data_IF_217621255627
#
_entry.id   IF_217621255627
#
_cell.length_a   1.000
_cell.length_b   1.000
_cell.length_c   1.000
_cell.angle_alpha   90.00
_cell.angle_beta   90.00
_cell.angle_gamma   90.00
#
_symmetry.space_group_name_H-M   'P 1'
#
loop_
_entity.id
_entity.type
_entity.pdbx_description
1 polymer ?
#
# COMPACT_ATOMS: atom_id res chain seq x y z
N UNK A 1 12.58 34.53 34.63
CA UNK A 1 13.28 35.17 34.09
C UNK A 1 14.89 34.15 33.97
N UNK A 2 14.98 32.81 33.50
CA UNK A 2 16.24 32.68 33.11
C UNK A 2 17.36 33.90 33.28
N UNK A 3 18.57 32.83 33.53
CA UNK A 3 19.11 31.94 33.60
C UNK A 3 20.79 31.64 34.12
N UNK A 4 21.05 30.52 34.11
CA UNK A 4 22.71 30.09 34.34
C UNK A 4 23.57 30.01 35.49
N UNK A 5 24.51 29.30 36.06
CA UNK A 5 24.99 27.91 35.62
C UNK A 5 25.90 27.58 36.98
N UNK A 6 25.61 26.53 37.45
CA UNK A 6 27.04 25.92 37.82
C UNK A 6 26.88 23.94 37.13
N UNK A 7 27.78 23.96 36.16
CA UNK A 7 28.11 22.72 35.89
C UNK A 7 29.14 21.78 36.96
N UNK A 8 28.37 20.73 36.92
CA UNK A 8 29.52 19.71 37.57
C UNK A 8 29.07 18.26 37.46
N UNK A 9 29.62 17.19 36.14
CA UNK A 9 30.46 16.54 36.38
C UNK A 9 29.30 15.08 36.84
N UNK A 10 29.45 14.62 35.19
CA UNK A 10 29.13 12.80 35.34
C UNK A 10 29.70 12.48 34.05
N UNK A 11 31.11 12.08 34.11
CA UNK A 11 32.03 11.22 33.30
C UNK A 11 31.04 10.04 33.14
N UNK A 12 30.26 10.00 31.88
CA UNK A 12 30.10 8.75 31.34
C UNK A 12 30.13 8.34 29.97
N UNK A 13 31.38 7.66 30.24
CA UNK A 13 31.72 7.08 29.15
C UNK A 13 30.63 6.32 28.19
N UNK A 14 29.95 7.03 27.63
CA UNK A 14 28.88 6.17 26.79
C UNK A 14 29.86 5.49 26.11
N UNK A 15 29.97 4.11 25.60
CA UNK A 15 30.27 3.22 25.19
C UNK A 15 29.97 3.35 23.46
N UNK A 16 30.27 3.50 22.82
CA UNK A 16 30.45 4.08 21.47
C UNK A 16 29.85 2.36 21.01
N UNK A 17 29.34 1.58 21.52
CA UNK A 17 29.33 0.22 20.91
C UNK A 17 28.02 0.19 20.09
N UNK A 18 28.35 0.21 18.67
CA UNK A 18 27.59 0.71 17.54
C UNK A 18 27.28 -0.64 17.88
N UNK A 19 25.54 -0.37 17.78
CA UNK A 19 24.19 -1.41 18.10
C UNK A 19 24.03 -2.28 16.36
N UNK A 20 25.51 -3.51 16.51
CA UNK A 20 25.36 -4.00 15.57
C UNK A 20 24.19 -4.94 15.06
N UNK A 21 22.69 -4.59 15.61
CA UNK A 21 21.70 -5.21 15.89
C UNK A 21 21.29 -5.06 14.49
N UNK A 22 21.27 -6.28 13.47
CA UNK A 22 20.48 -6.24 12.07
C UNK A 22 19.27 -5.34 11.72
N UNK A 23 19.76 -4.11 11.63
CA UNK A 23 18.81 -3.28 11.28
C UNK A 23 17.58 -4.13 9.93
N UNK A 24 16.78 -4.35 10.42
CA UNK A 24 15.57 -4.96 9.02
C UNK A 24 15.21 -3.76 8.59
N UNK A 25 15.96 -3.99 6.62
CA UNK A 25 16.12 -3.05 5.77
C UNK A 25 14.44 -2.45 5.44
N UNK A 26 13.50 -3.48 6.45
CA UNK A 26 12.23 -2.51 5.95
C UNK A 26 11.13 -2.60 7.19
N UNK A 27 10.63 -1.31 7.51
CA UNK A 27 9.86 -1.06 8.69
C UNK A 27 8.59 -1.66 8.42
N UNK A 28 8.51 -3.05 9.16
CA UNK A 28 7.22 -3.39 9.46
C UNK A 28 6.03 -3.07 10.15
N UNK A 29 6.50 -2.03 11.16
CA UNK A 29 5.67 -1.10 11.78
C UNK A 29 4.75 -0.42 11.11
N UNK A 30 5.72 0.64 10.00
CA UNK A 30 4.78 1.37 8.88
C UNK A 30 4.14 0.66 7.74
N UNK A 31 4.74 -0.94 7.63
CA UNK A 31 3.82 -0.95 6.50
C UNK A 31 2.92 -1.51 7.41
N UNK A 32 2.46 -2.33 8.55
CA UNK A 32 1.48 -2.71 8.98
C UNK A 32 0.75 -1.08 9.08
N UNK A 33 0.51 -0.20 9.80
CA UNK A 33 -0.47 1.20 9.24
C UNK A 33 -0.69 1.17 8.53
N UNK A 34 -0.60 0.80 7.14
CA UNK A 34 -1.16 1.30 5.95
C UNK A 34 -2.57 -0.14 6.01
N UNK A 35 -2.81 -1.01 6.42
CA UNK A 35 -4.14 -2.19 6.27
C UNK A 35 -4.73 -2.26 7.59
N UNK A 36 -5.96 -1.30 7.51
CA UNK A 36 -6.63 -1.36 8.16
C UNK A 36 -7.46 -2.32 8.81
N UNK A 37 -7.50 -3.04 7.82
CA UNK A 37 -7.69 -4.92 8.33
C UNK A 37 -6.70 -5.64 9.39
N UNK A 38 -5.92 -5.42 9.48
CA UNK A 38 -4.61 -5.86 10.43
C UNK A 38 -4.77 -4.75 12.20
N UNK A 39 -6.29 -5.30 12.38
CA UNK A 39 -5.99 -5.31 14.20
C UNK A 39 -4.53 -5.05 15.10
N UNK A 40 -4.41 -4.16 16.06
CA UNK A 40 -3.12 -4.91 17.06
C UNK A 40 -3.48 -5.79 17.77
N UNK A 41 -1.89 -6.67 17.40
CA UNK A 41 -2.00 -8.04 18.66
C UNK A 41 -2.62 -9.23 17.67
N UNK A 42 -3.05 -8.88 16.48
CA UNK A 42 -3.82 -9.90 15.39
C UNK A 42 -2.38 -10.15 14.48
N UNK A 43 -2.24 -11.83 14.56
CA UNK A 43 -1.53 -12.34 13.41
C UNK A 43 -2.30 -13.15 12.85
N UNK A 44 -2.88 -12.85 10.74
CA UNK A 44 -3.20 -13.01 10.32
C UNK A 44 -2.43 -14.01 9.15
N UNK A 45 -2.54 -15.71 9.70
CA UNK A 45 -1.69 -16.70 9.01
C UNK A 45 -2.54 -17.49 7.77
N UNK A 46 -3.24 -16.73 6.60
CA UNK A 46 -3.94 -17.38 5.90
C UNK A 46 -4.07 -16.45 4.64
N UNK A 47 -3.24 -15.76 4.49
CA UNK A 47 -3.01 -14.69 3.25
C UNK A 47 -3.01 -15.57 1.94
N UNK A 48 -2.51 -16.76 2.17
CA UNK A 48 -2.77 -17.68 0.76
C UNK A 48 -3.95 -17.98 0.60
N UNK A 49 -5.81 -17.61 1.00
CA UNK A 49 -6.90 -17.51 0.87
C UNK A 49 -7.26 -16.59 0.46
N UNK A 50 -6.50 -15.32 0.45
CA UNK A 50 -6.56 -13.81 0.27
C UNK A 50 -6.01 -13.27 1.51
N UNK A 51 -5.46 -12.16 0.46
CA UNK A 51 -4.56 -10.92 1.12
C UNK A 51 -5.91 -10.21 1.91
N UNK A 52 -5.03 -9.40 3.49
CA UNK A 52 -5.97 -7.67 3.09
C UNK A 52 -5.44 -6.94 2.71
N UNK A 53 -6.54 -6.21 2.99
CA UNK A 53 -6.57 -4.90 1.37
C UNK A 53 -6.08 -3.76 1.65
N UNK A 54 -5.14 -3.16 1.18
CA UNK A 54 -4.32 -1.63 1.71
C UNK A 54 -5.58 -0.59 1.30
N UNK A 55 -5.21 0.32 2.75
CA UNK A 55 -5.94 1.25 2.81
C UNK A 55 -6.44 2.30 1.33
N UNK A 56 -4.83 2.46 0.71
CA UNK A 56 -5.72 3.21 -0.81
C UNK A 56 -6.22 2.29 -1.60
N UNK A 57 -6.11 1.12 -1.58
CA UNK A 57 -6.44 0.18 -3.05
C UNK A 57 -7.96 0.57 -2.29
N UNK A 58 -8.78 0.24 -0.88
CA UNK A 58 -9.82 0.40 -0.71
C UNK A 58 -10.85 2.01 -1.46
N UNK A 59 -9.60 3.05 -0.93
CA UNK A 59 -10.31 4.53 -1.35
C UNK A 59 -10.25 4.60 -2.71
N UNK A 60 -9.65 3.87 -3.47
CA UNK A 60 -9.22 3.85 -4.98
C UNK A 60 -10.44 3.75 -5.65
N UNK A 61 -10.76 1.80 -5.15
CA UNK A 61 -12.00 1.37 -5.58
C UNK A 61 -13.27 1.72 -5.31
N UNK A 62 -13.45 2.51 -4.36
CA UNK A 62 -14.35 3.57 -3.85
C UNK A 62 -14.88 4.47 -4.37
N UNK A 63 -13.41 5.64 -5.25
CA UNK A 63 -13.71 6.86 -5.80
C UNK A 63 -14.52 5.69 -7.43
N UNK A 64 -13.57 5.34 -8.11
CA UNK A 64 -14.23 4.46 -8.95
C UNK A 64 -15.48 4.36 -8.71
N UNK A 65 -16.05 3.08 -7.77
CA UNK A 65 -17.52 2.45 -7.90
C UNK A 65 -17.97 4.04 -7.85
N UNK A 66 -18.14 5.28 -7.08
CA UNK A 66 -18.46 6.29 -7.06
C UNK A 66 -18.75 7.63 -7.99
N UNK A 67 -17.77 7.02 -9.14
CA UNK A 67 -17.80 7.82 -10.29
C UNK A 67 -18.29 7.26 -11.33
N UNK A 68 -18.59 5.82 -11.43
CA UNK A 68 -18.80 5.10 -12.62
C UNK A 68 -19.99 5.61 -13.12
N UNK A 69 -19.61 5.90 -14.84
CA UNK A 69 -20.77 6.27 -15.65
C UNK A 69 -20.96 4.66 -16.80
N UNK A 70 -22.15 4.87 -17.36
CA UNK A 70 -22.03 3.39 -18.12
C UNK A 70 -21.56 3.71 -19.29
N UNK A 71 -20.77 2.49 -19.42
CA UNK A 71 -20.08 2.22 -20.75
C UNK A 71 -20.99 2.49 -22.18
N UNK A 72 -20.36 3.31 -22.68
CA UNK A 72 -20.64 3.59 -24.00
C UNK A 72 -20.89 4.78 -24.83
N UNK A 73 -20.63 5.78 -23.99
CA UNK A 73 -20.79 7.28 -24.29
C UNK A 73 -19.60 8.61 -24.95
N UNK A 74 -19.67 9.63 -25.48
CA UNK A 74 -18.21 10.25 -25.73
C UNK A 74 -18.60 11.07 -24.45
N UNK A 75 -18.94 11.08 -23.55
CA UNK A 75 -19.09 11.91 -22.67
C UNK A 75 -17.70 12.05 -21.63
N UNK A 76 -17.26 12.76 -20.97
CA UNK A 76 -15.80 13.02 -20.64
C UNK A 76 -15.90 11.86 -19.44
N UNK A 77 -16.87 11.11 -18.49
CA UNK A 77 -16.68 10.31 -17.63
C UNK A 77 -16.64 8.50 -18.37
N UNK A 78 -17.17 8.36 -19.34
CA UNK A 78 -17.16 7.21 -20.22
C UNK A 78 -15.58 7.31 -20.82
N UNK A 79 -15.17 8.27 -21.44
CA UNK A 79 -14.05 8.64 -21.47
C UNK A 79 -12.76 8.12 -20.64
N UNK A 80 -12.86 8.43 -18.99
CA UNK A 80 -12.61 8.76 -18.17
C UNK A 80 -12.08 7.19 -17.75
N UNK A 81 -13.01 6.56 -17.62
CA UNK A 81 -13.23 5.10 -17.52
C UNK A 81 -12.31 4.08 -18.56
N UNK A 82 -12.48 4.45 -19.94
CA UNK A 82 -11.84 3.65 -20.44
C UNK A 82 -10.04 3.87 -20.36
N UNK A 83 -9.79 5.14 -20.19
CA UNK A 83 -8.51 5.61 -19.55
C UNK A 83 -7.83 4.67 -18.24
N UNK A 84 -8.65 5.07 -17.55
CA UNK A 84 -8.26 4.06 -16.17
C UNK A 84 -8.60 2.32 -16.57
N UNK A 85 -9.13 2.18 -17.07
CA UNK A 85 -9.27 0.38 -17.99
C UNK A 85 -7.88 0.09 -19.03
N UNK A 86 -7.56 1.03 -19.57
CA UNK A 86 -6.07 0.95 -20.43
C UNK A 86 -5.12 0.94 -19.36
N UNK A 87 -5.01 2.02 -18.25
CA UNK A 87 -3.82 2.55 -17.71
C UNK A 87 -3.73 1.37 -16.77
N UNK A 88 -4.96 0.75 -16.14
CA UNK A 88 -4.77 -0.78 -15.41
C UNK A 88 -3.50 -2.00 -16.01
N UNK A 89 -4.84 -1.91 -17.29
CA UNK A 89 -3.97 -3.07 -18.11
C UNK A 89 -2.51 -3.03 -18.57
N UNK A 90 -1.80 -1.65 -18.53
CA UNK A 90 -0.22 -1.46 -18.86
C UNK A 90 0.19 -1.62 -17.66
N UNK A 91 -0.10 -1.27 -16.67
CA UNK A 91 0.14 -1.45 -15.15
C UNK A 91 0.89 -3.21 -14.56
N UNK A 92 -0.58 -3.40 -15.23
CA UNK A 92 -0.51 -5.28 -14.78
C UNK A 92 0.90 -5.62 -16.02
N UNK A 93 0.57 -5.30 -17.17
CA UNK A 93 1.52 -6.03 -18.43
C UNK A 93 3.23 -5.24 -17.71
N UNK A 94 3.04 -4.26 -17.21
CA UNK A 94 4.67 -3.67 -16.55
C UNK A 94 4.96 -4.75 -15.36
N UNK A 95 4.30 -4.93 -14.95
CA UNK A 95 4.30 -5.60 -12.99
C UNK A 95 4.63 -7.30 -13.86
N UNK A 96 4.14 -7.62 -14.71
CA UNK A 96 4.49 -9.27 -15.24
C UNK A 96 5.89 -9.38 -16.61
N UNK A 97 6.26 -7.71 -16.86
CA UNK A 97 7.18 -7.71 -17.77
C UNK A 97 6.18 -8.36 -19.68
N UNK A 98 5.34 -8.13 -19.84
CA UNK A 98 4.58 -8.67 -21.13
C UNK A 98 4.06 -7.06 -21.31
N UNK A 99 3.96 -7.49 -23.10
CA UNK A 99 2.73 -6.79 -23.52
C UNK A 99 1.16 -6.29 -23.12
N UNK A 100 0.69 -5.17 -23.36
CA UNK A 100 -0.52 -5.17 -22.32
C UNK A 100 -1.34 -6.13 -23.56
N UNK A 101 -1.28 -6.23 -24.77
CA UNK A 101 -2.14 -7.17 -25.68
C UNK A 101 -1.96 -8.76 -24.97
N UNK A 102 -1.12 -9.44 -24.43
CA UNK A 102 -1.16 -10.54 -23.56
C UNK A 102 -1.92 -10.52 -22.36
N UNK A 103 -2.35 -8.81 -21.44
CA UNK A 103 -3.14 -9.10 -20.28
C UNK A 103 -5.30 -8.99 -20.74
N UNK A 104 -5.62 -10.18 -20.47
CA UNK A 104 -6.93 -10.37 -19.92
C UNK A 104 -7.35 -10.22 -19.20
N UNK A 105 -8.47 -9.61 -18.90
CA UNK A 105 -9.39 -9.83 -17.49
C UNK A 105 -10.50 -10.87 -17.37
N UNK A 106 -10.22 -11.65 -16.77
CA UNK A 106 -11.37 -12.93 -16.47
C UNK A 106 -11.76 -12.90 -14.98
N UNK A 107 -13.23 -12.89 -14.86
CA UNK A 107 -13.80 -13.56 -13.71
C UNK A 107 -14.31 -14.60 -13.79
N UNK A 108 -13.67 -15.77 -12.62
CA UNK A 108 -14.23 -16.87 -12.60
C UNK A 108 -16.12 -16.94 -11.92
N UNK A 109 -16.69 -16.69 -12.93
CA UNK A 109 -18.16 -16.70 -11.88
C UNK A 109 -18.45 -18.15 -11.78
N UNK A 110 -18.46 -18.74 -10.76
CA UNK A 110 -18.98 -19.58 -10.49
C UNK A 110 -20.69 -19.57 -10.47
N UNK A 111 -21.40 -20.56 -11.41
CA UNK A 111 -22.79 -20.58 -11.41
C UNK A 111 -22.88 -22.02 -10.75
N UNK A 112 -23.14 -21.56 -9.14
CA UNK A 112 -24.41 -22.33 -8.55
C UNK A 112 -25.61 -22.51 -9.43
#
# INVERSE_FOLDING_TARGET
>A
MVLETSCSGVDRSVNDTLDTSPQDAVNIAEIRARFPGLPEGTALFNNASGTVVLKDAIESASTLMQSMPMPGGSDPKSMAAIYAYKNNKDTVAGFLNASPDEISKSSMIHHG
#
